data_IF_741156944469
#
_entry.id   IF_741156944469
#
_cell.length_a   1.000
_cell.length_b   1.000
_cell.length_c   1.000
_cell.angle_alpha   90.00
_cell.angle_beta   90.00
_cell.angle_gamma   90.00
#
_symmetry.space_group_name_H-M   'P 1'
#
loop_
_entity.id
_entity.type
_entity.pdbx_description
1 polymer ?
#
# COMPACT_ATOMS: atom_id res chain seq x y z
N UNK A 1 -0.40 -6.98 -7.78
CA UNK A 1 -0.67 -5.24 -8.19
C UNK A 1 1.08 -4.69 -7.71
N UNK A 2 1.98 -4.59 -8.52
CA UNK A 2 3.43 -4.20 -7.99
C UNK A 2 3.86 -2.12 -8.53
N UNK A 3 3.69 -1.42 -7.33
CA UNK A 3 4.05 0.17 -7.73
C UNK A 3 5.22 -0.01 -6.74
N UNK A 4 6.38 1.02 -7.64
CA UNK A 4 7.69 1.69 -7.44
C UNK A 4 6.94 2.87 -6.88
N UNK A 5 8.05 3.68 -5.72
CA UNK A 5 8.20 4.28 -5.25
C UNK A 5 8.94 5.08 -5.71
N UNK A 6 8.27 6.37 -6.26
CA UNK A 6 8.82 7.85 -6.92
C UNK A 6 10.21 7.81 -6.34
N UNK A 7 11.44 8.19 -7.28
CA UNK A 7 12.72 9.20 -7.15
C UNK A 7 11.91 10.30 -6.13
N UNK A 8 13.44 10.35 -5.33
CA UNK A 8 13.25 11.74 -4.58
C UNK A 8 11.91 11.66 -3.98
N UNK A 9 11.30 10.69 -3.27
CA UNK A 9 10.13 10.87 -2.48
C UNK A 9 10.39 9.40 -1.46
N UNK A 10 9.22 9.44 -0.23
CA UNK A 10 9.73 9.07 0.89
C UNK A 10 7.62 8.20 0.92
N UNK A 11 7.94 7.05 1.29
CA UNK A 11 6.93 6.53 1.32
C UNK A 11 6.30 7.05 2.47
N UNK A 12 4.52 7.76 2.84
CA UNK A 12 4.42 7.88 4.39
C UNK A 12 3.32 6.64 4.80
N UNK A 13 4.69 6.11 5.90
CA UNK A 13 3.93 4.67 6.53
C UNK A 13 3.40 4.82 7.78
N UNK A 14 4.11 5.63 8.53
CA UNK A 14 3.09 6.25 10.26
C UNK A 14 1.73 6.37 10.29
N UNK A 15 0.59 6.83 9.24
CA UNK A 15 -0.51 7.16 9.03
C UNK A 15 -1.13 5.69 8.66
N UNK A 16 -0.74 4.67 8.11
CA UNK A 16 -1.02 3.29 7.38
C UNK A 16 -2.23 2.84 8.86
N UNK A 17 -2.08 2.75 9.62
CA UNK A 17 -2.31 2.34 10.93
C UNK A 17 -3.56 2.80 11.43
N UNK A 18 -3.69 4.28 11.09
CA UNK A 18 -4.99 5.34 11.87
C UNK A 18 -6.10 4.59 11.62
N UNK A 19 -7.59 5.26 12.18
CA UNK A 19 -8.77 4.71 12.07
C UNK A 19 -9.76 5.24 10.57
N UNK A 20 -8.55 5.69 9.55
CA UNK A 20 -9.52 6.07 8.35
C UNK A 20 -8.64 6.20 7.51
N UNK A 21 -8.08 5.28 6.56
CA UNK A 21 -7.04 4.97 5.43
C UNK A 21 -6.67 6.06 5.31
N UNK A 22 -5.27 6.67 5.79
CA UNK A 22 -5.21 8.07 5.50
C UNK A 22 -4.11 8.44 4.44
N UNK A 23 -3.48 7.34 3.94
CA UNK A 23 -2.68 6.92 2.70
C UNK A 23 -3.02 6.27 1.57
N UNK A 24 -3.98 5.24 2.23
CA UNK A 24 -4.15 3.85 1.10
C UNK A 24 -5.75 3.58 1.35
N UNK A 25 -6.55 4.39 0.52
CA UNK A 25 -7.73 4.14 0.48
C UNK A 25 -8.31 3.24 -1.01
N UNK A 26 -8.33 1.91 -0.55
CA UNK A 26 -9.31 0.87 -1.15
C UNK A 26 -10.73 1.37 -1.12
N UNK A 27 -11.27 2.00 -2.31
CA UNK A 27 -12.42 2.32 -3.21
C UNK A 27 -13.16 1.63 -4.64
N UNK A 28 -14.16 0.78 -3.74
CA UNK A 28 -14.65 -0.08 -4.79
C UNK A 28 -15.35 1.21 -5.63
N UNK A 29 -15.78 0.54 -6.78
CA UNK A 29 -16.41 1.55 -8.31
C UNK A 29 -17.61 1.75 -8.43
N UNK A 30 -18.07 1.86 -9.34
CA UNK A 30 -19.51 1.70 -10.20
C UNK A 30 -19.02 1.67 -11.09
N UNK A 31 -19.31 0.48 -12.10
CA UNK A 31 -19.51 -0.62 -11.07
C UNK A 31 -18.57 -1.05 -10.29
N UNK A 32 -19.01 -1.87 -9.45
CA UNK A 32 -18.25 -2.44 -8.38
C UNK A 32 -17.29 -3.47 -8.67
N UNK A 33 -15.96 -3.54 -8.17
CA UNK A 33 -14.99 -4.91 -8.63
C UNK A 33 -15.23 -6.17 -7.74
N UNK A 34 -16.27 -5.96 -6.90
CA UNK A 34 -16.39 -7.39 -5.71
C UNK A 34 -14.91 -7.41 -4.93
N UNK A 35 -13.94 -6.98 -5.21
CA UNK A 35 -12.49 -7.31 -4.74
C UNK A 35 -12.50 -6.47 -2.81
N UNK A 36 -12.01 -7.33 -2.24
CA UNK A 36 -11.88 -6.85 -0.46
C UNK A 36 -9.99 -6.62 -0.46
N UNK A 37 -10.01 -5.55 0.10
CA UNK A 37 -8.46 -5.35 0.33
C UNK A 37 -8.56 -4.94 2.42
N UNK A 38 -7.49 -5.56 2.89
CA UNK A 38 -7.89 -5.70 4.21
C UNK A 38 -5.99 -4.99 4.54
N UNK A 39 -6.04 -4.10 5.48
CA UNK A 39 -4.52 -3.81 5.69
C UNK A 39 -4.27 -3.93 7.32
N UNK A 40 -3.86 -4.71 8.12
CA UNK A 40 -3.71 -5.17 9.45
C UNK A 40 -2.87 -3.97 10.39
N UNK A 41 -1.06 -4.10 9.76
CA UNK A 41 -0.32 -3.56 10.67
C UNK A 41 0.79 -3.65 9.65
N UNK A 42 1.86 -2.77 9.87
CA UNK A 42 2.90 -2.94 9.29
C UNK A 42 3.62 -3.79 8.91
N UNK A 43 3.79 -4.76 10.08
CA UNK A 43 4.11 -6.00 10.66
C UNK A 43 3.79 -7.23 9.87
N UNK A 44 2.31 -7.03 9.49
CA UNK A 44 1.21 -8.42 8.60
C UNK A 44 1.95 -8.74 7.34
N UNK A 45 2.56 -9.57 7.37
CA UNK A 45 2.42 -10.19 5.65
C UNK A 45 1.56 -10.73 5.48
N UNK A 46 0.61 -11.09 5.87
CA UNK A 46 -0.32 -12.11 4.94
C UNK A 46 -1.80 -11.56 4.74
N UNK A 47 -1.56 -9.83 5.16
CA UNK A 47 -2.23 -8.69 4.93
C UNK A 47 -2.51 -8.65 3.24
N UNK A 48 -3.25 -7.34 2.97
CA UNK A 48 -3.54 -7.03 1.27
C UNK A 48 -2.14 -5.90 0.85
N UNK A 49 -1.31 -5.58 1.95
CA UNK A 49 -0.35 -4.77 1.49
C UNK A 49 0.96 -5.50 2.13
N UNK A 50 1.63 -5.17 1.15
CA UNK A 50 3.26 -5.60 1.22
C UNK A 50 4.44 -4.70 0.84
N UNK A 51 5.31 -4.89 1.79
CA UNK A 51 7.09 -3.62 0.95
C UNK A 51 8.32 -4.51 0.75
N UNK A 52 8.70 -3.72 0.23
CA UNK A 52 9.99 -4.36 -0.49
C UNK A 52 10.88 -2.85 -0.45
N UNK A 53 12.32 -3.55 0.26
CA UNK A 53 13.47 -2.36 0.33
C UNK A 53 14.72 -2.98 -0.84
N UNK A 54 13.92 -3.98 -1.68
CA UNK A 54 15.23 -4.42 -2.52
C UNK A 54 14.83 -4.02 -4.16
N UNK A 55 14.22 -3.38 -4.40
CA UNK A 55 13.70 -3.22 -5.89
C UNK A 55 12.74 -4.30 -5.98
N UNK A 56 11.57 -4.77 -5.26
CA UNK A 56 10.49 -5.52 -5.82
C UNK A 56 11.31 -6.76 -5.57
N UNK A 57 12.32 -7.24 -5.41
CA UNK A 57 12.54 -8.69 -5.08
C UNK A 57 12.19 -9.72 -4.31
N UNK A 58 11.68 -8.76 -3.09
CA UNK A 58 11.35 -9.59 -1.47
C UNK A 58 10.52 -8.77 -1.45
N UNK A 59 8.78 -9.23 -0.81
CA UNK A 59 8.55 -8.33 -0.22
C UNK A 59 8.05 -9.07 1.35
N UNK A 60 9.32 -8.83 2.05
CA UNK A 60 8.83 -9.30 3.58
C UNK A 60 9.58 -8.13 4.46
N UNK A 61 9.71 -6.64 4.50
CA UNK A 61 10.19 -5.83 4.67
C UNK A 61 8.80 -4.94 5.37
N UNK A 62 9.38 -4.99 6.38
CA UNK A 62 8.44 -3.78 7.74
C UNK A 62 8.79 -2.87 7.71
N UNK A 63 7.79 -1.84 7.36
CA UNK A 63 8.31 -0.47 7.03
C UNK A 63 8.38 0.24 8.54
N UNK A 64 9.14 1.02 8.74
CA UNK A 64 9.58 1.69 10.13
C UNK A 64 9.57 3.44 9.85
N UNK A 65 8.54 3.68 10.61
CA UNK A 65 8.15 5.25 10.33
C UNK A 65 8.95 6.07 10.78
N UNK A 66 10.09 6.66 10.21
CA UNK A 66 11.02 8.06 10.40
C UNK A 66 9.88 9.07 11.71
N UNK A 67 11.17 10.22 11.71
CA UNK A 67 10.38 11.74 12.42
C UNK A 67 9.35 12.04 11.61
N UNK A 68 9.21 11.88 10.21
CA UNK A 68 8.16 12.34 9.64
C UNK A 68 7.32 11.38 9.24
N UNK A 69 7.31 10.24 9.73
CA UNK A 69 5.72 9.29 9.43
C UNK A 69 6.53 8.60 8.55
N UNK A 70 7.86 9.11 7.63
CA UNK A 70 7.93 8.33 6.71
C UNK A 70 8.87 7.27 6.66
N UNK A 71 9.22 6.54 5.45
CA UNK A 71 10.24 5.47 5.60
C UNK A 71 11.01 4.93 4.04
N UNK A 72 12.40 5.89 4.22
CA UNK A 72 12.81 6.08 3.05
C UNK A 72 13.54 4.42 2.20
N UNK A 73 13.59 3.94 3.01
CA UNK A 73 14.55 2.40 2.23
C UNK A 73 13.05 1.62 2.30
N UNK A 74 11.62 1.98 1.68
CA UNK A 74 10.78 1.24 1.04
C UNK A 74 10.58 1.73 -0.81
N UNK A 75 10.92 0.76 -1.16
CA UNK A 75 11.08 1.07 -2.59
C UNK A 75 10.02 0.49 -3.43
N UNK A 76 9.08 -0.38 -3.07
CA UNK A 76 8.38 -1.23 -3.58
C UNK A 76 7.24 -0.94 -2.99
N UNK A 77 5.88 -1.14 -3.19
CA UNK A 77 4.97 -1.46 -2.74
C UNK A 77 4.15 -2.59 -3.52
N UNK A 78 3.01 -3.78 -2.94
CA UNK A 78 2.37 -4.57 -3.90
C UNK A 78 1.34 -4.92 -2.82
N UNK A 79 0.35 -4.71 -3.91
CA UNK A 79 -1.43 -5.01 -3.31
C UNK A 79 -1.70 -6.26 -3.78
N UNK A 80 -2.09 -6.92 -2.78
CA UNK A 80 -3.28 -7.73 -3.15
C UNK A 80 -3.84 -7.88 -2.28
N UNK A 81 -4.92 -7.59 -3.62
CA UNK A 81 -6.83 -7.82 -3.61
C UNK A 81 -7.14 -8.89 -3.10
N UNK A 82 -7.87 -9.84 -2.30
CA UNK A 82 -8.47 -10.83 -1.94
C UNK A 82 -10.02 -10.93 -2.82
N UNK A 83 -10.63 -12.31 -3.90
CA UNK A 83 -11.95 -12.33 -4.20
C UNK A 83 -11.20 -11.76 -5.95
N UNK A 84 -12.45 -12.53 -6.47
CA UNK A 84 -12.59 -12.13 -8.26
C UNK A 84 -13.04 -11.20 -8.62
N UNK A 85 -12.11 -10.28 -9.23
CA UNK A 85 -12.62 -8.81 -9.85
C UNK A 85 -13.86 -9.57 -10.37
N UNK A 86 -14.62 -8.40 -10.51
CA UNK A 86 -16.04 -8.75 -11.36
C UNK A 86 -15.80 -7.85 -13.08
N UNK A 87 -16.52 -8.41 -13.73
CA UNK A 87 -16.09 -7.84 -15.22
C UNK A 87 -16.47 -6.52 -15.07
N UNK A 88 -15.80 -5.74 -16.35
CA UNK A 88 -16.05 -4.27 -15.83
C UNK A 88 -16.17 -2.88 -14.99
N UNK A 89 -15.93 -4.01 -13.60
CA UNK A 89 -15.61 -3.98 -12.42
C UNK A 89 -14.84 -2.80 -11.90
N UNK A 90 -14.66 -1.62 -10.78
CA UNK A 90 -13.33 -0.97 -11.01
C UNK A 90 -13.19 -0.91 -9.60
N UNK A 91 -11.70 -0.49 -9.18
CA UNK A 91 -11.10 0.34 -7.91
C UNK A 91 -10.32 1.35 -7.63
N UNK A 92 -10.15 2.07 -7.15
CA UNK A 92 -9.01 2.51 -6.76
C UNK A 92 -8.10 2.44 -4.87
N UNK A 93 -6.83 2.60 -5.73
CA UNK A 93 -6.01 2.33 -4.43
C UNK A 93 -5.30 3.84 -4.39
N UNK A 94 -5.09 3.91 -3.69
CA UNK A 94 -4.30 5.52 -3.17
C UNK A 94 -2.68 5.07 -2.21
N UNK A 95 -2.10 5.55 -2.30
CA UNK A 95 -1.15 5.97 -1.36
C UNK A 95 -0.11 7.75 -1.39
N UNK A 96 0.05 8.06 -0.42
CA UNK A 96 1.26 9.45 -0.17
C UNK A 96 2.13 8.52 0.12
N UNK A 97 3.61 9.64 -0.51
CA UNK A 97 4.98 10.17 -0.16
C UNK A 97 4.56 11.73 -0.13
N UNK A 98 6.04 11.63 0.47
CA UNK A 98 6.42 12.72 0.73
C UNK A 98 7.83 13.39 -0.64
N UNK A 99 7.66 14.86 -0.73
CA UNK A 99 8.70 14.48 -1.86
C UNK A 99 10.31 15.26 -0.47
N UNK A 100 11.25 14.90 -1.01
CA UNK A 100 12.71 15.22 -0.50
C UNK A 100 13.19 16.98 -0.58
#
# INVERSE_FOLDING_TARGET
>A
MLDAIPANTDLLVGDLAGAGLGSSRHTDGSPASTLTYQFVSLSSLTDGLEFSNNNGATFNYVPVPGPNGTDPAVTHIRVLPNGAHAASGQFQIRFRVRVE
#
